data_IF_083084289021
#
_entry.id   IF_083084289021
#
_cell.length_a   1.000
_cell.length_b   1.000
_cell.length_c   1.000
_cell.angle_alpha   90.00
_cell.angle_beta   90.00
_cell.angle_gamma   90.00
#
_symmetry.space_group_name_H-M   'P 1'
#
loop_
_entity.id
_entity.type
_entity.pdbx_description
1 polymer ?
#
# COMPACT_ATOMS: atom_id res chain seq x y z
N UNK A 1 9.47 10.13 -15.52
CA UNK A 1 8.43 9.16 -14.86
C UNK A 1 7.60 8.74 -15.71
N UNK A 2 6.92 9.73 -16.11
CA UNK A 2 5.76 10.11 -16.86
C UNK A 2 4.95 9.39 -18.12
N UNK A 3 5.82 8.49 -18.87
CA UNK A 3 5.66 7.65 -19.92
C UNK A 3 6.60 6.25 -19.62
N UNK A 4 6.85 6.30 -18.78
CA UNK A 4 7.58 4.81 -18.43
C UNK A 4 6.94 3.76 -17.55
N UNK A 5 5.79 4.35 -17.20
CA UNK A 5 4.72 3.42 -16.63
C UNK A 5 3.65 2.95 -17.14
N UNK A 6 3.21 2.53 -17.52
CA UNK A 6 1.96 2.00 -18.53
C UNK A 6 0.66 1.41 -17.22
N UNK A 7 0.85 0.83 -15.94
CA UNK A 7 0.00 0.63 -15.16
C UNK A 7 0.71 0.98 -14.01
N UNK A 8 0.17 1.53 -12.80
CA UNK A 8 -0.09 1.15 -11.58
C UNK A 8 -1.20 0.37 -10.68
N UNK A 9 -0.46 -0.50 -10.05
CA UNK A 9 -1.71 -1.05 -9.56
C UNK A 9 -0.89 -0.95 -8.15
N UNK A 10 -2.12 -0.61 -6.76
CA UNK A 10 -1.52 -0.15 -5.65
C UNK A 10 -2.59 -1.01 -4.46
N UNK A 11 -2.20 -1.60 -3.59
CA UNK A 11 -3.21 -2.07 -2.37
C UNK A 11 -3.11 -1.56 -1.05
N UNK A 12 -4.39 -1.27 -0.63
CA UNK A 12 -4.62 -0.23 0.38
C UNK A 12 -3.73 0.22 0.74
N UNK A 13 -3.02 1.41 0.22
CA UNK A 13 -1.63 2.27 0.17
C UNK A 13 -2.23 3.56 1.13
N UNK A 14 -1.04 4.06 2.39
CA UNK A 14 -1.69 5.03 2.99
C UNK A 14 -1.45 6.23 1.83
N UNK A 15 -2.78 6.71 1.70
CA UNK A 15 -2.62 7.77 0.70
C UNK A 15 -2.88 9.68 1.15
N UNK A 16 -2.97 9.51 2.76
CA UNK A 16 -3.13 10.40 3.76
C UNK A 16 -2.08 10.30 4.54
N UNK A 17 -1.34 11.74 4.90
CA UNK A 17 -0.12 12.27 6.18
C UNK A 17 -0.92 11.22 7.46
N UNK A 18 -0.40 11.42 8.37
CA UNK A 18 -0.36 11.08 9.91
C UNK A 18 -0.24 9.63 9.99
N UNK A 19 -0.38 8.57 9.21
CA UNK A 19 0.00 7.33 9.01
C UNK A 19 -0.71 6.94 10.29
N UNK A 20 -1.07 5.32 9.64
CA UNK A 20 -1.60 4.49 10.30
C UNK A 20 -1.22 3.95 11.70
N UNK A 21 -1.93 2.84 12.61
CA UNK A 21 -1.20 2.58 14.23
C UNK A 21 -0.19 2.30 14.30
N UNK A 22 0.20 1.61 13.58
CA UNK A 22 1.52 0.57 12.92
C UNK A 22 2.57 1.64 13.10
N UNK A 23 2.38 3.00 12.26
CA UNK A 23 3.59 4.14 11.72
C UNK A 23 3.81 5.05 12.82
N UNK A 24 2.87 5.73 13.41
CA UNK A 24 2.64 5.91 14.91
C UNK A 24 3.16 5.77 15.77
N UNK A 25 3.29 4.12 16.32
CA UNK A 25 4.43 3.20 17.03
C UNK A 25 5.41 3.68 16.61
N UNK A 26 6.05 3.09 15.53
CA UNK A 26 7.05 3.09 14.90
C UNK A 26 8.15 4.63 15.46
N UNK A 27 7.50 5.80 15.32
CA UNK A 27 7.45 6.95 15.56
C UNK A 27 7.51 7.53 17.12
N UNK A 28 6.64 7.01 17.86
CA UNK A 28 6.26 7.70 19.13
C UNK A 28 8.08 7.69 19.94
N UNK A 29 8.77 6.90 19.63
CA UNK A 29 10.61 7.38 19.89
C UNK A 29 11.05 8.30 18.89
N UNK A 30 12.02 8.99 19.34
CA UNK A 30 13.32 9.32 18.42
C UNK A 30 13.88 8.61 17.42
N UNK A 31 14.41 8.49 16.18
CA UNK A 31 14.89 7.42 15.58
C UNK A 31 16.02 6.73 16.66
N UNK A 32 17.28 7.55 17.26
CA UNK A 32 18.50 6.65 18.21
C UNK A 32 17.92 5.74 18.66
N UNK A 33 16.84 6.20 19.71
CA UNK A 33 15.92 5.23 20.40
C UNK A 33 15.38 4.19 20.22
N UNK A 34 14.12 4.33 18.82
CA UNK A 34 13.74 3.30 18.52
C UNK A 34 15.29 2.08 17.87
N UNK A 35 15.81 2.51 17.34
CA UNK A 35 17.18 1.66 17.14
C UNK A 35 17.72 1.05 17.96
N UNK A 36 17.98 1.60 18.85
CA UNK A 36 18.44 0.81 20.26
C UNK A 36 17.97 0.35 21.30
N UNK A 37 16.54 0.53 21.36
CA UNK A 37 15.56 -0.07 22.62
C UNK A 37 14.21 -0.23 22.18
N UNK A 38 13.58 -0.03 21.22
CA UNK A 38 12.31 -0.35 20.84
C UNK A 38 12.38 -1.19 19.82
N UNK A 39 13.01 -1.51 19.09
CA UNK A 39 12.86 -2.26 17.20
C UNK A 39 12.70 -3.52 18.33
N UNK A 40 13.90 -4.29 19.04
CA UNK A 40 13.99 -5.49 19.41
C UNK A 40 12.83 -6.27 20.22
N UNK A 41 12.17 -5.02 20.85
CA UNK A 41 10.81 -5.56 22.06
C UNK A 41 9.64 -5.07 20.95
N UNK A 42 9.83 -4.50 20.04
CA UNK A 42 8.05 -5.01 19.06
C UNK A 42 8.33 -6.27 17.89
N UNK A 43 9.60 -6.32 17.94
CA UNK A 43 9.69 -7.46 17.50
C UNK A 43 9.35 -8.98 18.15
N UNK A 44 10.02 -8.85 19.12
CA UNK A 44 9.42 -10.11 20.63
C UNK A 44 8.27 -10.13 20.71
N UNK A 45 7.25 -8.86 20.58
CA UNK A 45 6.11 -8.92 20.96
C UNK A 45 5.22 -9.24 19.90
N UNK A 46 5.30 -9.50 18.48
CA UNK A 46 4.59 -9.36 17.62
C UNK A 46 4.76 -10.91 17.02
N UNK A 47 3.82 -11.59 16.92
CA UNK A 47 3.58 -12.84 16.77
C UNK A 47 2.99 -13.25 15.17
N UNK A 48 2.27 -12.09 14.58
CA UNK A 48 2.30 -12.15 12.71
C UNK A 48 3.38 -12.47 11.99
N UNK A 49 2.17 -12.38 10.47
CA UNK A 49 3.89 -12.63 9.74
C UNK A 49 4.57 -11.58 9.40
N UNK A 50 4.08 -10.20 9.84
CA UNK A 50 4.35 -8.73 9.51
C UNK A 50 6.24 -9.18 10.80
N UNK A 51 6.46 -9.70 11.57
CA UNK A 51 7.78 -9.96 12.31
C UNK A 51 8.68 -10.24 11.06
N UNK A 52 8.54 -10.80 10.45
CA UNK A 52 9.53 -11.63 9.36
C UNK A 52 9.87 -11.03 8.27
N UNK A 53 8.74 -9.82 7.91
CA UNK A 53 9.01 -8.67 7.34
C UNK A 53 9.65 -7.78 7.88
N UNK A 54 9.49 -7.39 9.23
CA UNK A 54 9.96 -6.70 10.16
C UNK A 54 11.31 -6.87 10.05
N UNK A 55 11.90 -8.33 10.68
CA UNK A 55 13.27 -8.51 10.76
C UNK A 55 14.49 -8.23 9.39
N UNK A 56 13.75 -8.27 8.23
CA UNK A 56 14.41 -8.07 6.86
C UNK A 56 14.79 -7.01 6.72
N UNK A 57 14.20 -6.13 7.49
CA UNK A 57 13.86 -4.54 7.13
C UNK A 57 15.07 -4.50 8.13
N UNK A 58 15.61 -2.98 7.68
CA UNK A 58 16.63 -1.81 8.92
C UNK A 58 15.69 -1.08 9.60
N UNK A 59 16.00 -1.04 10.85
CA UNK A 59 15.76 -0.49 11.90
C UNK A 59 15.44 0.84 11.33
N UNK A 60 16.46 1.39 11.30
CA UNK A 60 16.03 3.09 11.01
C UNK A 60 15.49 3.24 9.44
N UNK A 61 15.14 2.22 8.26
CA UNK A 61 14.60 2.38 7.50
C UNK A 61 13.26 2.31 7.46
N UNK A 62 12.83 1.85 8.44
CA UNK A 62 11.27 1.34 9.38
C UNK A 62 11.19 2.88 9.87
N UNK A 63 12.01 2.79 10.85
CA UNK A 63 11.22 4.42 11.80
C UNK A 63 11.50 5.70 10.18
N UNK A 64 12.29 5.85 9.96
CA UNK A 64 12.04 6.86 8.79
C UNK A 64 10.95 6.44 7.57
N UNK A 65 10.90 5.62 7.08
CA UNK A 65 9.61 4.93 6.77
C UNK A 65 8.32 5.30 6.69
N UNK A 66 8.15 5.21 8.35
CA UNK A 66 7.09 5.66 9.23
C UNK A 66 6.61 7.13 9.27
N UNK A 67 8.12 7.46 9.30
CA UNK A 67 7.98 9.15 9.49
C UNK A 67 7.80 9.79 8.18
N UNK A 68 8.19 9.48 7.45
CA UNK A 68 7.71 9.91 6.31
C UNK A 68 5.64 9.52 5.71
N UNK A 69 5.37 8.20 6.17
CA UNK A 69 4.00 8.46 5.94
C UNK A 69 3.66 9.36 6.95
N UNK A 70 3.88 9.30 8.35
CA UNK A 70 3.54 10.68 8.94
C UNK A 70 3.41 11.80 8.70
N UNK A 71 4.65 12.41 8.27
CA UNK A 71 4.89 13.70 7.79
C UNK A 71 3.88 14.32 6.56
N UNK A 72 3.61 12.58 5.32
CA UNK A 72 3.34 13.01 4.23
C UNK A 72 3.81 13.89 3.27
N UNK A 73 3.47 14.40 2.41
CA UNK A 73 3.82 15.03 1.63
C UNK A 73 2.79 15.96 0.21
N UNK A 74 3.41 17.27 -0.15
CA UNK A 74 2.07 18.02 -1.00
C UNK A 74 2.61 18.65 -1.58
N UNK A 75 1.78 18.28 -2.87
CA UNK A 75 0.38 17.26 -2.83
C UNK A 75 0.53 16.09 -1.87
N UNK A 76 -0.79 15.89 -1.44
CA UNK A 76 -0.68 14.21 -1.03
C UNK A 76 -0.78 13.02 -1.85
N UNK A 77 -0.38 11.97 -1.58
CA UNK A 77 -0.44 10.81 -2.53
C UNK A 77 -1.61 10.52 -3.21
N UNK A 78 -2.56 11.02 -2.17
CA UNK A 78 -3.98 10.34 -2.99
C UNK A 78 -4.08 11.64 -4.16
N UNK A 79 -3.90 12.82 -4.17
CA UNK A 79 -3.80 13.72 -5.35
C UNK A 79 -3.18 13.01 -6.42
N UNK A 80 -1.36 13.02 -5.47
CA UNK A 80 -0.66 12.67 -6.71
C UNK A 80 -1.21 11.13 -7.43
N UNK A 81 -1.97 10.10 -6.73
CA UNK A 81 -2.61 8.65 -7.78
C UNK A 81 -3.59 9.32 -8.54
N UNK A 82 -4.34 10.06 -8.23
CA UNK A 82 -5.37 11.01 -8.87
C UNK A 82 -4.90 11.47 -10.28
N UNK A 83 -4.02 12.13 -10.14
CA UNK A 83 -3.22 13.00 -11.16
C UNK A 83 -2.01 12.08 -12.26
N UNK A 84 -1.95 10.88 -11.33
CA UNK A 84 -0.59 10.50 -12.76
C UNK A 84 -1.55 10.16 -14.13
N UNK A 85 -0.79 9.78 -15.14
CA UNK A 85 -1.16 10.03 -16.30
C UNK A 85 -1.49 8.23 -16.91
N UNK A 86 -0.78 7.29 -16.09
CA UNK A 86 -1.09 6.24 -16.57
C UNK A 86 -2.24 5.04 -16.20
N UNK A 87 -2.65 4.09 -16.22
CA UNK A 87 -3.73 3.58 -16.07
C UNK A 87 -3.35 3.37 -14.28
N UNK A 88 -4.50 3.25 -13.71
CA UNK A 88 -4.64 2.80 -12.25
C UNK A 88 -5.61 2.16 -11.94
N UNK A 89 -4.92 1.60 -10.67
CA UNK A 89 -6.13 0.31 -10.15
C UNK A 89 -6.05 0.55 -8.82
N UNK A 90 -6.77 0.61 -7.73
CA UNK A 90 -6.48 0.44 -6.06
C UNK A 90 -7.46 -0.60 -5.85
N UNK A 91 -6.88 -1.64 -5.31
CA UNK A 91 -7.05 -2.86 -5.17
C UNK A 91 -7.23 -2.76 -3.01
N UNK A 92 -8.37 -3.26 -2.96
CA UNK A 92 -9.04 -3.53 -1.42
C UNK A 92 -9.36 -5.14 -1.20
N UNK A 93 -9.01 -5.16 0.08
CA UNK A 93 -9.14 -6.34 1.36
C UNK A 93 -11.22 -6.30 0.95
N UNK A 94 -11.87 -7.51 0.72
CA UNK A 94 -13.12 -7.45 0.87
C UNK A 94 -13.85 -7.05 2.44
N UNK A 95 -12.53 -7.27 3.45
CA UNK A 95 -12.98 -7.02 4.80
C UNK A 95 -12.70 -5.45 5.76
N UNK A 96 -11.43 -4.67 4.49
CA UNK A 96 -11.37 -3.62 4.66
C UNK A 96 -12.86 -2.40 4.32
N UNK A 97 -14.03 -3.37 3.47
CA UNK A 97 -14.96 -2.51 3.11
C UNK A 97 -16.16 -2.07 4.06
N UNK A 98 -16.70 -1.04 4.38
CA UNK A 98 -17.14 0.56 3.39
C UNK A 98 -15.56 1.16 3.75
N UNK A 99 -14.91 1.98 2.99
CA UNK A 99 -13.88 3.00 2.70
C UNK A 99 -13.85 3.76 1.84
N UNK A 100 -13.37 5.03 2.51
CA UNK A 100 -13.63 6.45 1.95
C UNK A 100 -12.89 6.52 0.63
N UNK A 101 -11.82 6.39 0.92
CA UNK A 101 -10.77 5.90 -0.32
C UNK A 101 -11.06 5.33 -1.79
N UNK A 102 -11.17 4.02 -0.84
CA UNK A 102 -12.24 2.98 -2.13
C UNK A 102 -13.55 3.92 -2.81
N UNK A 103 -14.26 4.42 -2.03
CA UNK A 103 -15.57 5.05 -2.62
C UNK A 103 -14.81 6.71 -3.64
N UNK A 104 -13.96 7.41 -3.24
CA UNK A 104 -13.52 8.43 -3.51
C UNK A 104 -12.63 8.32 -5.53
N UNK A 105 -11.87 7.15 -5.26
CA UNK A 105 -11.09 6.62 -6.44
C UNK A 105 -12.19 5.91 -7.82
N UNK A 106 -12.82 5.09 -6.82
CA UNK A 106 -14.25 4.67 -7.36
C UNK A 106 -14.89 5.79 -8.28
N UNK A 107 -15.28 7.04 -7.73
CA UNK A 107 -16.23 7.79 -8.17
C UNK A 107 -15.47 8.87 -9.34
N UNK A 108 -13.99 8.81 -9.17
CA UNK A 108 -13.21 9.43 -9.83
C UNK A 108 -12.93 8.75 -11.59
N UNK A 109 -13.84 7.80 -12.06
CA UNK A 109 -13.65 6.59 -12.71
C UNK A 109 -11.91 5.94 -13.02
N UNK A 110 -11.63 5.86 -11.91
CA UNK A 110 -10.38 4.75 -11.65
C UNK A 110 -10.48 3.60 -11.12
N UNK A 111 -9.95 2.76 -12.13
CA UNK A 111 -10.36 1.01 -11.60
C UNK A 111 -10.26 1.03 -10.16
N UNK A 112 -10.83 -0.28 -9.54
CA UNK A 112 -10.93 -0.79 -8.11
C UNK A 112 -11.38 -2.09 -8.18
N UNK A 113 -10.34 -2.63 -7.58
CA UNK A 113 -10.91 -4.05 -7.21
C UNK A 113 -10.77 -4.96 -6.39
N UNK A 114 -11.49 -5.94 -6.11
CA UNK A 114 -11.75 -6.37 -4.85
C UNK A 114 -10.83 -7.76 -4.46
N UNK A 115 -10.60 -8.20 -3.52
CA UNK A 115 -9.59 -9.47 -3.08
C UNK A 115 -10.63 -9.87 -1.60
N UNK A 116 -11.20 -11.19 -2.40
CA UNK A 116 -12.45 -11.77 -1.15
C UNK A 116 -11.88 -12.08 -0.06
N UNK A 117 -12.60 -12.55 0.88
CA UNK A 117 -11.81 -12.99 2.03
C UNK A 117 -10.35 -12.14 2.49
N UNK A 118 -9.88 -11.10 2.36
CA UNK A 118 -9.14 -10.39 3.26
C UNK A 118 -9.06 -9.06 3.28
N UNK A 119 -8.61 -8.74 4.45
CA UNK A 119 -8.47 -7.52 4.98
C UNK A 119 -6.92 -6.48 4.16
N UNK A 120 -6.54 -5.48 4.83
CA UNK A 120 -5.16 -5.01 4.76
C UNK A 120 -4.13 -5.80 4.45
N UNK A 121 -3.81 -6.69 5.13
CA UNK A 121 -2.71 -7.47 4.87
C UNK A 121 -2.78 -9.07 3.82
N UNK A 122 -3.48 -8.40 2.69
CA UNK A 122 -3.97 -9.53 1.83
C UNK A 122 -2.86 -10.12 1.59
N UNK A 123 -1.58 -10.00 1.31
CA UNK A 123 -1.18 -10.72 0.85
C UNK A 123 -0.30 -12.04 2.04
N UNK A 124 -0.87 -11.85 3.04
CA UNK A 124 -0.82 -12.96 3.94
C UNK A 124 -1.59 -13.67 3.97
N UNK A 125 -2.97 -12.68 4.18
CA UNK A 125 -4.91 -13.09 4.26
C UNK A 125 -5.16 -14.06 3.41
N UNK A 126 -5.04 -13.66 1.78
CA UNK A 126 -5.31 -14.52 0.72
C UNK A 126 -4.74 -14.19 -0.20
N UNK A 127 -3.17 -14.54 -0.38
CA UNK A 127 -2.39 -14.71 -1.51
C UNK A 127 -3.03 -15.33 -3.14
N UNK A 128 -3.35 -16.20 -2.66
CA UNK A 128 -3.72 -16.66 -4.19
C UNK A 128 -4.78 -15.73 -4.59
N UNK A 129 -5.44 -15.06 -3.81
CA UNK A 129 -6.82 -14.13 -4.91
C UNK A 129 -6.30 -12.76 -4.82
N UNK A 130 -4.73 -11.91 -4.23
CA UNK A 130 -4.45 -11.24 -4.44
C UNK A 130 -3.68 -11.45 -5.76
N UNK A 131 -2.83 -12.39 -5.78
CA UNK A 131 -2.22 -12.87 -7.28
C UNK A 131 -3.03 -13.00 -8.44
N UNK A 132 -4.57 -13.59 -8.30
CA UNK A 132 -5.66 -13.55 -9.42
C UNK A 132 -6.50 -12.44 -9.64
N UNK A 133 -6.41 -11.39 -8.72
CA UNK A 133 -6.53 -9.95 -8.96
C UNK A 133 -5.30 -8.96 -9.43
N UNK A 134 -4.35 -9.34 -9.13
CA UNK A 134 -2.94 -8.78 -9.91
C UNK A 134 -2.90 -8.98 -11.14
N UNK A 135 -2.80 -10.76 -11.56
CA UNK A 135 -3.35 -11.04 -12.86
C UNK A 135 -3.84 -10.39 -14.06
N UNK A 136 -5.26 -10.40 -13.64
CA UNK A 136 -6.45 -9.68 -14.45
C UNK A 136 -6.15 -8.16 -14.86
N UNK A 137 -5.41 -7.33 -13.68
CA UNK A 137 -4.89 -5.93 -13.62
C UNK A 137 -3.91 -5.69 -14.71
N UNK A 138 -3.10 -6.88 -14.73
CA UNK A 138 -2.09 -6.58 -15.73
C UNK A 138 -2.15 -7.26 -16.86
N UNK A 139 -3.34 -8.10 -17.06
CA UNK A 139 -3.95 -8.93 -18.33
C UNK A 139 -4.85 -7.81 -19.27
N UNK A 140 -5.63 -6.78 -18.15
CA UNK A 140 -6.35 -6.42 -19.47
C UNK A 140 -5.77 -5.10 -20.15
N UNK A 141 -4.23 -4.95 -20.07
CA UNK A 141 -3.87 -3.70 -20.66
C UNK A 141 -3.39 -4.34 -21.83
N UNK A 142 -3.49 -5.61 -22.22
CA UNK A 142 -2.52 -6.25 -23.32
C UNK A 142 -3.25 -6.27 -24.93
N UNK A 143 -5.01 -6.34 -24.10
CA UNK A 143 -5.97 -6.53 -25.40
C UNK A 143 -6.27 -5.89 -26.22
N UNK A 144 -5.76 -4.16 -25.93
CA UNK A 144 -5.84 -3.12 -26.79
C UNK A 144 -4.74 -2.77 -27.60
N UNK A 145 -3.72 -3.26 -27.57
CA UNK A 145 -2.88 -3.10 -28.36
C UNK A 145 -1.98 -4.57 -29.87
N UNK A 146 -3.65 -4.94 -29.87
CA UNK A 146 -3.85 -6.14 -31.12
C UNK A 146 -4.77 -5.52 -32.39
N UNK A 147 -5.16 -4.65 -32.14
CA UNK A 147 -6.05 -3.89 -33.13
C UNK A 147 -5.57 -2.93 -34.10
N UNK A 148 -4.32 -2.78 -34.54
CA UNK A 148 -4.34 -2.09 -35.66
C UNK A 148 -3.55 -2.85 -36.77
N UNK A 149 -4.52 -2.78 -37.55
CA UNK A 149 -4.00 -3.79 -39.22
C UNK A 149 -2.98 -3.02 -39.92
#
# INVERSE_FOLDING_TARGET
>A
LRERVCKLVVSEPNFHAGGGIYSRLLVEKPEAEFISQVYDKILANHTSPWKGSAQNAAPWAMWRGAKSLIDGTSPSWMEIFLNLSCSRTLIFGEQSLPDSDFQCVNQKGISVAIVPEAGHSMSWENPSALATVLHEEFSEGSSQLKGVE
#
